data_IF_809292672101
#
_entry.id   IF_809292672101
#
_cell.length_a   1.000
_cell.length_b   1.000
_cell.length_c   1.000
_cell.angle_alpha   90.00
_cell.angle_beta   90.00
_cell.angle_gamma   90.00
#
_symmetry.space_group_name_H-M   'P 1'
#
loop_
_entity.id
_entity.type
_entity.pdbx_description
1 polymer ?
#
# COMPACT_ATOMS: atom_id res chain seq x y z
N UNK A 1 12.22 -13.25 -29.65
CA UNK A 1 11.09 -13.27 -28.44
C UNK A 1 10.51 -11.73 -28.60
N UNK A 2 9.30 -12.28 -28.99
CA UNK A 2 8.00 -10.67 -28.77
C UNK A 2 8.03 -10.24 -27.97
N UNK A 3 8.27 -8.90 -28.24
CA UNK A 3 7.88 -8.01 -27.14
C UNK A 3 6.68 -7.73 -26.64
N UNK A 4 7.07 -8.27 -25.20
CA UNK A 4 5.32 -8.25 -24.53
C UNK A 4 4.58 -6.81 -24.25
N UNK A 5 3.38 -7.28 -24.15
CA UNK A 5 2.20 -6.11 -23.71
C UNK A 5 2.89 -5.27 -23.10
N UNK A 6 3.98 -5.29 -22.13
CA UNK A 6 4.75 -4.69 -20.57
C UNK A 6 5.25 -4.02 -21.96
N UNK A 7 6.15 -4.56 -22.31
CA UNK A 7 7.65 -3.91 -23.31
C UNK A 7 6.64 -2.86 -24.32
N UNK A 8 5.24 -3.02 -24.54
CA UNK A 8 4.80 -2.11 -26.09
C UNK A 8 4.45 -0.97 -25.57
N UNK A 9 3.72 -0.85 -24.13
CA UNK A 9 3.38 0.18 -23.50
C UNK A 9 4.58 1.01 -22.59
N UNK A 10 5.53 0.34 -22.02
CA UNK A 10 6.64 1.12 -21.87
C UNK A 10 7.62 1.43 -22.49
N UNK A 11 7.51 1.42 -23.90
CA UNK A 11 8.05 1.84 -24.93
C UNK A 11 7.78 3.13 -25.04
N UNK A 12 6.12 3.05 -25.50
CA UNK A 12 5.36 4.25 -25.83
C UNK A 12 5.49 5.30 -24.66
N UNK A 13 5.81 5.19 -23.78
CA UNK A 13 5.58 5.78 -22.48
C UNK A 13 7.15 6.42 -22.09
N UNK A 14 8.34 5.70 -22.88
CA UNK A 14 9.64 6.33 -22.32
C UNK A 14 9.78 7.04 -23.69
N UNK A 15 8.88 6.93 -24.71
CA UNK A 15 8.79 8.06 -26.03
C UNK A 15 8.62 8.58 -25.72
N UNK A 16 7.93 9.29 -24.71
CA UNK A 16 7.01 10.70 -24.32
C UNK A 16 8.15 11.73 -23.96
N UNK A 17 7.77 13.17 -24.31
CA UNK A 17 8.85 14.09 -23.59
C UNK A 17 8.29 14.57 -22.32
N UNK A 18 8.89 15.36 -21.34
CA UNK A 18 8.57 15.68 -20.02
C UNK A 18 7.04 15.94 -20.16
N UNK A 19 6.58 16.59 -20.70
CA UNK A 19 5.63 17.38 -20.67
C UNK A 19 4.26 17.07 -21.27
N UNK A 20 4.73 15.89 -22.21
CA UNK A 20 3.86 14.91 -22.92
C UNK A 20 3.36 13.59 -21.97
N UNK A 21 4.26 13.69 -21.14
CA UNK A 21 4.48 12.15 -19.98
C UNK A 21 3.28 12.71 -18.53
N UNK A 22 3.43 13.95 -18.20
CA UNK A 22 2.68 14.59 -17.37
C UNK A 22 1.49 14.74 -17.57
N UNK A 23 1.27 14.98 -18.82
CA UNK A 23 -0.46 15.29 -19.36
C UNK A 23 -1.14 13.72 -19.54
N UNK A 24 -0.15 13.16 -19.81
CA UNK A 24 -0.71 11.43 -20.04
C UNK A 24 -1.18 10.97 -18.74
N UNK A 25 -0.19 11.23 -17.69
CA UNK A 25 -0.49 11.07 -15.98
C UNK A 25 -1.58 11.52 -15.56
N UNK A 26 -1.58 12.73 -15.95
CA UNK A 26 -2.95 13.77 -15.16
C UNK A 26 -4.26 13.18 -15.90
N UNK A 27 -4.45 12.68 -17.60
CA UNK A 27 -5.42 12.58 -18.21
C UNK A 27 -6.11 11.25 -17.54
N UNK A 28 -4.51 10.27 -17.49
CA UNK A 28 -4.87 8.75 -16.85
C UNK A 28 -5.79 9.07 -15.24
N UNK A 29 -4.92 9.69 -14.51
CA UNK A 29 -5.25 9.82 -12.96
C UNK A 29 -6.98 10.69 -13.02
N UNK A 30 -7.09 11.65 -14.00
CA UNK A 30 -8.43 12.51 -14.20
C UNK A 30 -9.86 11.13 -14.18
N UNK A 31 -9.60 10.24 -15.09
CA UNK A 31 -10.42 9.14 -15.15
C UNK A 31 -10.80 8.23 -14.12
N UNK A 32 -10.28 8.17 -13.16
CA UNK A 32 -10.72 7.70 -11.88
C UNK A 32 -10.11 5.92 -12.19
N UNK A 33 -9.64 5.70 -13.48
CA UNK A 33 -9.67 4.35 -14.07
C UNK A 33 -8.33 3.63 -13.36
N UNK A 34 -7.53 4.31 -12.76
CA UNK A 34 -6.33 3.49 -11.94
C UNK A 34 -6.30 4.11 -10.52
N UNK A 35 -6.64 3.05 -9.34
CA UNK A 35 -6.49 3.74 -7.81
C UNK A 35 -5.26 3.42 -7.39
N UNK A 36 -5.09 3.88 -6.51
CA UNK A 36 -3.47 3.66 -5.49
C UNK A 36 -2.92 4.54 -6.27
N UNK A 37 -2.25 6.23 -5.74
CA UNK A 37 -1.63 7.09 -5.03
C UNK A 37 -1.12 7.52 -6.62
N UNK A 38 -1.14 8.90 -6.41
CA UNK A 38 -0.87 9.85 -7.06
C UNK A 38 0.53 9.51 -8.55
N UNK A 39 -0.26 8.78 -9.60
CA UNK A 39 -0.02 8.78 -10.73
C UNK A 39 1.13 9.57 -11.14
N UNK A 40 1.11 10.61 -11.02
CA UNK A 40 2.20 12.04 -11.38
C UNK A 40 3.22 12.18 -10.84
N UNK A 41 3.71 10.68 -9.96
CA UNK A 41 5.01 10.91 -8.85
C UNK A 41 5.74 9.46 -9.17
N UNK A 42 4.88 9.07 -10.23
CA UNK A 42 5.52 7.13 -10.27
C UNK A 42 6.50 6.82 -11.05
N UNK A 43 7.35 6.22 -11.52
CA UNK A 43 7.94 5.93 -12.94
C UNK A 43 6.87 4.99 -13.72
N UNK A 44 7.81 5.31 -14.92
CA UNK A 44 6.73 4.93 -16.39
C UNK A 44 6.77 3.02 -16.14
N UNK A 45 7.77 3.04 -15.72
CA UNK A 45 7.14 1.02 -15.24
C UNK A 45 5.93 0.97 -14.18
N UNK A 46 6.16 1.56 -13.37
CA UNK A 46 4.59 1.79 -11.97
C UNK A 46 3.69 1.91 -12.90
N UNK A 47 3.83 3.45 -13.53
CA UNK A 47 2.59 3.14 -14.60
C UNK A 47 2.17 2.17 -15.40
N UNK A 48 2.61 1.43 -15.91
CA UNK A 48 2.78 0.75 -16.97
C UNK A 48 2.01 -0.90 -16.58
N UNK A 49 2.99 -0.90 -15.38
CA UNK A 49 2.28 -2.21 -14.57
C UNK A 49 0.91 -2.10 -14.15
N UNK A 50 0.70 -0.82 -13.31
CA UNK A 50 -0.52 -0.59 -12.81
C UNK A 50 -1.98 -0.42 -14.38
N UNK A 51 -1.43 -0.10 -15.45
CA UNK A 51 -2.63 -0.52 -16.53
C UNK A 51 -2.51 -1.54 -16.57
N UNK A 52 -1.39 -2.46 -16.94
CA UNK A 52 -1.68 -4.12 -17.12
C UNK A 52 -2.32 -4.86 -16.14
N UNK A 53 -2.17 -4.59 -15.20
CA UNK A 53 -2.44 -5.50 -13.29
C UNK A 53 -4.23 -5.08 -13.51
N UNK A 54 -4.59 -4.05 -14.34
CA UNK A 54 -6.25 -3.54 -14.07
C UNK A 54 -7.10 -4.39 -15.57
N UNK A 55 -6.07 -4.07 -16.42
CA UNK A 55 -7.16 -4.41 -18.10
C UNK A 55 -6.27 -5.44 -18.59
N UNK A 56 -7.12 -6.27 -19.63
CA UNK A 56 -6.77 -7.25 -20.08
C UNK A 56 -5.96 -6.50 -21.30
N UNK A 57 -4.42 -7.52 -21.98
CA UNK A 57 -4.05 -7.42 -22.63
C UNK A 57 -4.56 -6.39 -23.85
N UNK A 58 -5.44 -6.64 -24.43
CA UNK A 58 -5.95 -6.14 -25.49
C UNK A 58 -6.71 -4.45 -25.19
N UNK A 59 -6.92 -4.81 -23.90
CA UNK A 59 -7.77 -3.07 -22.83
C UNK A 59 -6.95 -2.64 -22.92
N UNK A 60 -5.55 -2.93 -22.28
CA UNK A 60 -4.57 -2.51 -21.41
C UNK A 60 -4.07 -1.54 -22.95
N UNK A 61 -3.96 -1.92 -24.13
CA UNK A 61 -3.60 -1.19 -25.24
C UNK A 61 -4.87 0.18 -25.47
N UNK A 62 -5.69 -0.52 -26.20
CA UNK A 62 -6.75 0.19 -26.52
C UNK A 62 -6.65 1.78 -25.41
N UNK A 63 -6.81 1.56 -24.12
CA UNK A 63 -6.89 2.60 -22.91
C UNK A 63 -5.57 3.43 -22.89
N UNK A 64 -4.59 2.76 -23.41
CA UNK A 64 -3.02 3.65 -23.23
C UNK A 64 -3.73 4.31 -24.57
N UNK A 65 -3.52 3.63 -25.71
CA UNK A 65 -4.37 4.65 -26.95
C UNK A 65 -5.00 5.43 -27.01
N UNK A 66 -6.51 5.58 -26.44
CA UNK A 66 -7.04 6.57 -25.90
C UNK A 66 -6.78 7.44 -25.57
N UNK A 67 -5.87 7.22 -24.09
CA UNK A 67 -5.49 8.52 -23.16
C UNK A 67 -4.35 9.12 -24.32
N UNK A 68 -3.69 8.54 -25.17
CA UNK A 68 -2.59 9.12 -25.95
C UNK A 68 -3.25 10.03 -27.13
N UNK A 69 -4.56 9.40 -27.65
CA UNK A 69 -5.25 10.54 -28.35
C UNK A 69 -6.18 11.47 -27.78
N UNK A 70 -6.29 11.84 -26.47
CA UNK A 70 -6.45 12.80 -25.61
C UNK A 70 -5.67 13.87 -25.47
N UNK A 71 -4.03 13.48 -25.54
CA UNK A 71 -3.11 14.27 -25.57
C UNK A 71 -2.67 14.75 -26.83
N UNK A 72 -3.25 14.42 -27.30
CA UNK A 72 -3.15 15.06 -29.46
C UNK A 72 -1.70 14.09 -29.82
N UNK A 73 -1.42 13.20 -29.68
CA UNK A 73 -0.38 11.98 -29.93
C UNK A 73 -1.04 10.69 -30.45
N UNK A 74 -1.45 11.29 -31.80
CA UNK A 74 -2.45 9.93 -32.33
C UNK A 74 -1.51 9.18 -33.43
N UNK A 75 -0.37 9.59 -33.65
CA UNK A 75 0.52 8.92 -34.47
C UNK A 75 1.27 7.78 -33.44
N UNK A 76 1.42 8.24 -31.96
CA UNK A 76 1.84 7.04 -31.06
C UNK A 76 1.24 6.47 -30.57
N UNK A 77 -0.86 6.46 -30.87
CA UNK A 77 -1.43 5.76 -30.63
C UNK A 77 -1.84 4.79 -31.56
N UNK A 78 -1.51 5.35 -33.02
CA UNK A 78 -1.66 3.95 -33.74
C UNK A 78 -0.58 3.42 -34.12
N UNK A 79 0.66 3.52 -33.73
CA UNK A 79 2.10 2.89 -33.83
C UNK A 79 1.58 2.19 -32.92
N UNK A 80 1.36 2.01 -31.44
CA UNK A 80 1.29 0.92 -30.58
C UNK A 80 0.02 0.30 -30.85
N UNK A 81 -1.05 0.70 -31.22
CA UNK A 81 -1.77 -0.71 -31.85
C UNK A 81 -1.43 -1.54 -32.82
N UNK A 82 -0.60 -1.11 -34.15
CA UNK A 82 -0.34 -1.27 -35.22
C UNK A 82 0.99 -2.53 -34.52
N UNK A 83 1.95 -2.08 -33.59
CA UNK A 83 2.49 -2.90 -32.85
C UNK A 83 2.35 -3.96 -32.15
N UNK A 84 1.01 -3.77 -31.25
CA UNK A 84 0.20 -4.90 -30.62
C UNK A 84 -0.39 -6.35 -31.85
N UNK A 85 -0.62 -5.87 -33.28
CA UNK A 85 -1.51 -6.45 -34.40
C UNK A 85 -0.73 -7.22 -34.72
N UNK A 86 0.29 -6.69 -35.17
CA UNK A 86 1.28 -7.65 -35.69
C UNK A 86 1.78 -8.49 -34.93
N UNK A 87 1.93 -8.45 -33.54
CA UNK A 87 2.19 -10.25 -32.65
C UNK A 87 1.06 -11.12 -32.30
N UNK A 88 0.19 -10.20 -33.30
CA UNK A 88 -1.55 -11.49 -33.24
C UNK A 88 -1.11 -12.31 -34.84
N UNK A 89 -0.52 -11.76 -35.62
CA UNK A 89 -0.83 -12.28 -36.98
C UNK A 89 0.32 -13.31 -37.14
N UNK A 90 1.24 -13.84 -36.38
CA UNK A 90 2.57 -14.68 -36.03
C UNK A 90 2.17 -15.70 -36.08
N UNK A 91 0.56 -16.04 -35.41
CA UNK A 91 0.59 -17.55 -34.73
C UNK A 91 -0.11 -18.35 -35.54
N UNK A 92 -0.03 -18.01 -36.65
CA UNK A 92 -0.96 -19.08 -37.85
C UNK A 92 -0.36 -19.55 -39.29
N UNK A 93 0.57 -19.94 -39.38
CA UNK A 93 1.36 -20.65 -40.58
C UNK A 93 2.05 -21.85 -39.93
N UNK A 94 1.55 -22.67 -40.14
CA UNK A 94 2.30 -24.15 -39.86
C UNK A 94 2.08 -25.39 -38.94
N UNK A 95 1.14 -26.05 -40.40
CA UNK A 95 1.40 -27.77 -40.48
C UNK A 95 0.66 -28.22 -42.09
N UNK A 96 1.29 -27.91 -42.46
CA UNK A 96 1.40 -28.66 -44.52
C UNK A 96 1.65 -29.92 -44.29
N UNK A 97 0.94 -30.74 -44.44
CA UNK A 97 0.29 -32.37 -45.52
C UNK A 97 1.64 -32.79 -45.50
N UNK A 98 1.91 -34.35 -45.25
CA UNK A 98 2.46 -35.01 -45.95
C UNK A 98 1.59 -36.50 -45.91
N UNK A 99 0.91 -36.50 -47.22
CA UNK A 99 0.57 -37.99 -47.87
C UNK A 99 1.77 -38.68 -48.05
N UNK A 100 1.48 -40.15 -47.98
CA UNK A 100 2.53 -40.48 -48.97
C UNK A 100 2.26 -42.40 -48.93
N UNK A 101 1.20 -43.09 -49.82
CA UNK A 101 1.13 -44.10 -49.88
C UNK A 101 2.21 -45.06 -50.93
N UNK A 102 2.54 -45.45 -50.55
CA UNK A 102 3.17 -46.81 -51.39
C UNK A 102 2.40 -48.06 -51.65
N UNK A 103 2.28 -48.05 -53.21
CA UNK A 103 1.14 -49.36 -53.21
C UNK A 103 1.75 -50.41 -53.72
N UNK A 104 1.57 -51.37 -53.34
CA UNK A 104 2.37 -52.76 -54.04
C UNK A 104 2.70 -52.83 -55.80
N UNK A 105 3.48 -54.13 -55.92
CA UNK A 105 2.89 -55.22 -56.62
C UNK A 105 3.49 -56.74 -56.50
N UNK A 106 2.50 -57.44 -56.45
CA UNK A 106 2.16 -58.52 -56.32
C UNK A 106 3.41 -59.29 -57.39
N UNK A 107 3.35 -60.79 -57.37
CA UNK A 107 3.20 -61.62 -57.83
C UNK A 107 3.24 -63.30 -56.95
N UNK A 108 2.29 -64.04 -56.98
CA UNK A 108 1.65 -65.41 -56.89
C UNK A 108 2.41 -66.50 -56.19
N UNK A 109 1.87 -67.15 -55.06
CA UNK A 109 1.52 -69.02 -54.81
C UNK A 109 3.34 -69.83 -55.00
N UNK A 110 3.36 -70.53 -53.93
CA UNK A 110 2.54 -71.60 -53.48
C UNK A 110 3.19 -72.21 -52.32
N UNK A 111 2.55 -72.03 -51.37
CA UNK A 111 2.31 -73.37 -50.10
C UNK A 111 2.02 -72.31 -48.88
N UNK A 112 0.87 -73.56 -48.15
CA UNK A 112 0.31 -73.68 -46.76
C UNK A 112 0.34 -74.80 -46.06
N UNK A 113 0.88 -74.84 -44.53
CA UNK A 113 0.39 -74.04 -43.22
C UNK A 113 1.75 -73.51 -42.64
N UNK A 114 2.01 -72.32 -42.73
CA UNK A 114 3.04 -71.98 -41.90
C UNK A 114 2.40 -70.30 -41.84
N UNK A 115 1.72 -69.84 -42.79
CA UNK A 115 1.16 -68.26 -42.21
C UNK A 115 0.14 -68.10 -41.51
N UNK A 116 -0.72 -68.98 -40.90
CA UNK A 116 -1.75 -69.75 -40.43
C UNK A 116 -1.35 -69.00 -38.62
N UNK A 117 -0.07 -69.88 -38.13
CA UNK A 117 0.20 -69.73 -37.26
C UNK A 117 1.30 -68.43 -36.57
N UNK A 118 1.54 -67.94 -38.01
CA UNK A 118 2.08 -66.62 -37.65
C UNK A 118 1.08 -65.06 -37.53
N UNK A 119 -0.28 -65.86 -38.78
CA UNK A 119 -0.98 -64.87 -38.65
C UNK A 119 -2.11 -65.26 -36.90
N UNK A 120 -2.21 -66.32 -36.66
CA UNK A 120 -3.06 -66.28 -35.56
C UNK A 120 -2.27 -65.76 -34.28
N UNK A 121 -0.98 -65.97 -34.21
CA UNK A 121 0.06 -64.96 -32.93
C UNK A 121 -0.17 -63.65 -33.25
N UNK A 122 0.05 -63.08 -34.47
CA UNK A 122 -0.32 -61.38 -34.38
C UNK A 122 -1.45 -61.29 -33.96
N UNK A 123 -2.49 -61.87 -34.09
CA UNK A 123 -3.35 -61.49 -33.98
C UNK A 123 -4.28 -61.66 -32.10
N UNK A 124 -3.41 -62.78 -31.69
CA UNK A 124 -3.10 -62.22 -30.07
C UNK A 124 -2.46 -61.34 -29.84
N UNK A 125 -1.26 -61.06 -30.49
CA UNK A 125 -0.46 -59.84 -29.71
C UNK A 125 -1.69 -58.34 -30.13
N UNK A 126 -1.77 -58.49 -31.28
CA UNK A 126 -2.53 -56.95 -31.24
C UNK A 126 -3.99 -56.99 -30.56
N UNK A 127 -4.71 -58.06 -29.72
CA UNK A 127 -5.74 -58.23 -28.99
C UNK A 127 -4.76 -57.89 -27.56
N UNK A 128 -3.91 -58.56 -26.90
CA UNK A 128 -2.81 -58.13 -25.75
C UNK A 128 -2.37 -56.68 -26.03
N UNK A 129 -2.42 -55.75 -27.23
CA UNK A 129 -1.89 -54.34 -27.59
C UNK A 129 -3.27 -53.67 -27.04
N UNK A 130 -4.24 -54.32 -27.24
CA UNK A 130 -5.69 -53.85 -27.79
C UNK A 130 -5.85 -53.45 -26.01
N UNK A 131 -5.77 -54.59 -25.48
CA UNK A 131 -6.01 -54.81 -23.72
C UNK A 131 -5.52 -53.47 -22.86
N UNK A 132 -4.10 -53.32 -23.43
CA UNK A 132 -3.19 -52.46 -22.95
C UNK A 132 -3.62 -50.99 -23.07
N UNK A 133 -3.73 -50.80 -24.48
CA UNK A 133 -4.49 -49.59 -24.52
C UNK A 133 -5.66 -49.05 -24.09
N UNK A 134 -6.49 -49.74 -23.71
CA UNK A 134 -7.78 -49.59 -22.99
C UNK A 134 -7.28 -49.25 -21.65
N UNK A 135 -6.41 -49.91 -21.09
CA UNK A 135 -5.67 -50.01 -19.78
C UNK A 135 -5.39 -48.63 -18.80
N UNK A 136 -3.97 -48.12 -20.65
CA UNK A 136 -3.74 -47.11 -20.60
C UNK A 136 -4.58 -45.74 -21.20
N UNK A 137 -5.66 -45.85 -21.74
CA UNK A 137 -6.47 -44.63 -22.11
C UNK A 137 -7.43 -44.53 -20.48
N UNK A 138 -7.84 -45.51 -20.18
CA UNK A 138 -8.71 -45.11 -18.50
C UNK A 138 -8.09 -44.91 -17.93
N UNK A 139 -6.65 -44.75 -17.22
CA UNK A 139 -5.69 -44.15 -16.15
C UNK A 139 -5.36 -42.77 -17.08
N UNK A 140 -5.41 -42.76 -18.21
CA UNK A 140 -5.40 -41.29 -18.98
C UNK A 140 -6.30 -40.57 -18.43
N UNK A 141 -7.33 -40.87 -18.94
CA UNK A 141 -8.94 -40.21 -18.35
C UNK A 141 -9.12 -39.96 -16.84
N UNK A 142 -8.90 -40.66 -16.03
CA UNK A 142 -8.56 -40.67 -14.40
C UNK A 142 -7.33 -39.03 -14.23
N UNK A 143 -6.70 -39.61 -14.89
CA UNK A 143 -5.38 -38.48 -14.80
C UNK A 143 -6.10 -36.96 -14.84
N UNK A 144 -6.58 -37.21 -16.43
CA UNK A 144 -7.72 -35.92 -17.00
C UNK A 144 -8.50 -35.62 -15.80
N UNK A 145 -9.03 -36.15 -15.12
CA UNK A 145 -10.02 -35.68 -14.25
C UNK A 145 -9.99 -34.92 -12.58
N UNK A 146 -8.50 -35.62 -12.50
CA UNK A 146 -8.19 -35.24 -10.98
C UNK A 146 -7.38 -34.12 -11.69
N UNK A 147 -6.85 -33.71 -12.40
CA UNK A 147 -5.91 -32.31 -13.09
C UNK A 147 -6.96 -31.17 -13.18
N UNK A 148 -8.38 -31.37 -13.80
CA UNK A 148 -9.24 -30.60 -14.27
C UNK A 148 -10.25 -30.19 -12.90
N UNK A 149 -10.08 -31.11 -11.85
CA UNK A 149 -10.46 -30.51 -9.97
C UNK A 149 -9.62 -30.20 -9.61
N UNK A 150 -8.12 -30.30 -9.66
CA UNK A 150 -7.32 -29.51 -9.26
C UNK A 150 -7.09 -28.14 -9.28
N UNK A 151 -7.39 -27.86 -10.93
CA UNK A 151 -7.83 -26.90 -11.50
C UNK A 151 -8.91 -26.00 -11.41
N UNK A 152 -9.55 -26.44 -11.12
CA UNK A 152 -11.25 -25.91 -10.59
C UNK A 152 -10.63 -25.04 -9.34
N UNK A 153 -10.15 -26.02 -8.17
CA UNK A 153 -9.93 -25.97 -6.59
C UNK A 153 -8.24 -24.88 -6.73
N UNK A 154 -7.79 -24.75 -7.60
CA UNK A 154 -6.57 -23.46 -8.15
C UNK A 154 -7.47 -22.46 -8.45
N UNK A 155 -8.52 -22.32 -8.99
CA UNK A 155 -9.39 -21.31 -9.55
C UNK A 155 -10.00 -20.58 -8.44
N UNK A 156 -10.66 -21.21 -7.41
CA UNK A 156 -11.46 -20.98 -6.74
C UNK A 156 -10.42 -20.35 -5.53
N UNK A 157 -9.18 -20.86 -5.13
CA UNK A 157 -8.25 -20.00 -3.98
C UNK A 157 -7.93 -19.01 -4.79
N UNK A 158 -7.64 -18.54 -6.07
CA UNK A 158 -7.17 -17.50 -6.98
C UNK A 158 -8.52 -16.54 -6.43
N UNK A 159 -9.24 -16.85 -6.68
CA UNK A 159 -10.74 -15.97 -6.46
C UNK A 159 -10.64 -15.63 -5.02
N UNK A 160 -10.66 -16.42 -4.28
CA UNK A 160 -10.75 -16.31 -2.54
C UNK A 160 -9.65 -15.00 -2.17
N UNK A 161 -8.20 -15.65 -2.81
CA UNK A 161 -7.57 -14.63 -2.20
C UNK A 161 -7.60 -12.62 -3.21
N UNK A 162 -8.07 -12.98 -3.95
CA UNK A 162 -8.11 -11.47 -4.81
C UNK A 162 -9.18 -10.92 -4.17
N UNK A 163 -10.22 -11.72 -3.79
CA UNK A 163 -11.19 -11.06 -2.98
C UNK A 163 -10.89 -10.58 -1.67
N UNK A 164 -9.56 -11.28 -1.02
CA UNK A 164 -9.54 -11.18 0.09
C UNK A 164 -8.57 -9.97 0.74
N UNK A 165 -7.62 -10.01 -0.87
CA UNK A 165 -6.67 -8.52 -1.03
C UNK A 165 -7.30 -7.27 -1.16
N UNK A 166 -8.43 -7.55 -1.91
CA UNK A 166 -9.46 -6.17 -1.96
C UNK A 166 -10.31 -5.59 -0.56
N UNK A 167 -10.69 -6.78 -0.27
CA UNK A 167 -11.14 -6.62 1.47
C UNK A 167 -10.20 -5.77 1.91
N UNK A 168 -8.74 -6.43 1.93
CA UNK A 168 -7.80 -6.04 3.33
C UNK A 168 -7.54 -4.38 3.02
N UNK A 169 -7.33 -3.81 1.32
CA UNK A 169 -7.43 -3.01 0.92
C UNK A 169 -8.68 -1.93 1.48
N UNK A 170 -9.74 -2.23 0.91
CA UNK A 170 -10.74 -1.35 1.61
C UNK A 170 -10.96 -1.51 3.16
N UNK A 171 -10.13 -1.82 4.17
CA UNK A 171 -10.37 -1.97 5.36
C UNK A 171 -8.85 -0.90 5.59
N UNK A 172 -8.23 -1.18 5.25
CA UNK A 172 -7.01 0.27 5.41
C UNK A 172 -7.14 1.31 4.20
N UNK A 173 -7.82 1.49 3.41
CA UNK A 173 -8.11 2.73 2.92
C UNK A 173 -9.06 3.53 4.25
N UNK A 174 -10.36 2.83 4.80
CA UNK A 174 -10.99 3.15 5.99
C UNK A 174 -10.40 4.00 7.38
N UNK A 175 -8.87 2.60 7.33
CA UNK A 175 -8.66 3.11 8.74
C UNK A 175 -7.64 4.23 8.80
N UNK A 176 -6.99 4.46 6.85
CA UNK A 176 -5.98 5.66 6.93
C UNK A 176 -7.11 6.78 7.06
N UNK A 177 -8.33 6.85 5.93
CA UNK A 177 -9.22 7.98 6.17
C UNK A 177 -9.80 8.80 7.77
N UNK A 178 -10.47 7.73 8.60
CA UNK A 178 -10.19 7.79 10.10
C UNK A 178 -9.41 8.43 10.65
N UNK A 179 -8.26 7.98 10.46
CA UNK A 179 -6.57 8.63 11.05
C UNK A 179 -6.63 10.06 10.54
N UNK A 180 -6.84 10.13 9.19
CA UNK A 180 -6.57 11.84 8.23
C UNK A 180 -7.83 12.64 9.16
N UNK A 181 -8.91 12.09 9.18
CA UNK A 181 -9.88 12.93 10.01
C UNK A 181 -9.82 13.24 11.49
N UNK A 182 -9.17 12.13 12.25
CA UNK A 182 -8.69 12.46 13.52
C UNK A 182 -7.56 13.32 13.85
N UNK A 183 -6.43 13.27 12.72
CA UNK A 183 -5.70 14.65 12.73
C UNK A 183 -5.81 15.73 12.08
N UNK A 184 -7.11 16.02 11.20
CA UNK A 184 -7.79 17.25 11.16
C UNK A 184 -8.10 17.68 12.10
N UNK A 185 -8.70 17.21 13.11
CA UNK A 185 -9.42 17.57 14.45
C UNK A 185 -8.37 17.91 15.28
N UNK A 186 -7.40 17.66 15.35
CA UNK A 186 -6.51 17.86 16.48
C UNK A 186 -5.35 18.97 15.89
N UNK A 187 -5.15 19.00 14.85
CA UNK A 187 -4.82 20.30 14.24
C UNK A 187 -5.47 21.66 14.01
N UNK A 188 -6.81 21.56 14.38
CA UNK A 188 -8.03 22.44 14.72
C UNK A 188 -7.78 22.99 15.86
N UNK A 189 -7.92 21.62 16.86
CA UNK A 189 -7.35 21.87 18.34
C UNK A 189 -6.08 22.61 18.30
N UNK A 190 -5.14 22.38 18.06
CA UNK A 190 -4.02 23.08 18.67
C UNK A 190 -3.98 24.28 18.00
N UNK A 191 -4.70 24.61 16.66
CA UNK A 191 -4.88 26.20 16.21
C UNK A 191 -5.73 27.13 17.03
N UNK A 192 -6.86 26.46 17.69
CA UNK A 192 -7.83 27.21 18.40
C UNK A 192 -6.76 27.61 19.61
N UNK A 193 -6.37 26.54 20.61
CA UNK A 193 -5.74 26.87 21.61
C UNK A 193 -4.59 27.73 21.98
N UNK A 194 -3.79 28.26 20.40
CA UNK A 194 -2.95 29.15 20.20
C UNK A 194 -3.98 30.24 20.05
N UNK A 195 -4.32 30.32 19.63
CA UNK A 195 -5.62 31.45 19.06
C UNK A 195 -6.13 31.84 20.73
N UNK A 196 -6.20 31.21 21.02
CA UNK A 196 -7.26 31.47 22.28
C UNK A 196 -5.73 32.16 23.56
N UNK A 197 -4.93 31.31 23.24
CA UNK A 197 -4.04 32.17 24.44
C UNK A 197 -3.17 33.18 24.17
N UNK A 198 -3.44 33.26 22.53
CA UNK A 198 -2.72 34.33 22.27
C UNK A 198 -3.32 35.68 22.48
N UNK A 199 -4.79 35.35 22.31
CA UNK A 199 -5.70 36.50 22.87
C UNK A 199 -5.77 37.04 24.16
N UNK A 200 -5.86 35.97 24.98
CA UNK A 200 -5.67 35.95 26.40
C UNK A 200 -4.35 37.21 27.09
N UNK A 201 -3.70 36.89 26.71
CA UNK A 201 -2.45 37.36 26.62
C UNK A 201 -2.02 38.64 26.29
N UNK A 202 -2.39 39.00 24.82
CA UNK A 202 -2.91 40.12 24.50
C UNK A 202 -3.62 41.11 25.40
N UNK A 203 -5.02 40.24 25.73
CA UNK A 203 -6.18 41.18 26.49
C UNK A 203 -5.37 41.37 27.82
N UNK A 204 -4.20 40.67 28.61
CA UNK A 204 -3.96 40.69 29.57
C UNK A 204 -3.02 42.29 29.54
N UNK A 205 -1.91 41.99 28.55
CA UNK A 205 -1.25 43.19 28.03
C UNK A 205 -1.89 44.64 28.09
N UNK A 206 -2.97 44.81 27.11
CA UNK A 206 -3.46 45.59 26.64
C UNK A 206 -4.59 46.70 28.24
N UNK A 207 -4.82 45.27 29.53
CA UNK A 207 -5.02 46.44 30.63
C UNK A 207 -4.02 46.53 31.22
N UNK A 208 -2.74 46.39 31.03
CA UNK A 208 -1.67 46.83 32.17
C UNK A 208 -1.02 47.78 31.47
N UNK A 209 -1.26 48.21 29.89
CA UNK A 209 -0.40 48.86 29.50
C UNK A 209 -2.02 50.29 29.67
N UNK A 210 -3.23 50.13 29.80
CA UNK A 210 -3.99 50.89 30.33
C UNK A 210 -4.07 51.56 31.35
N UNK A 211 -3.81 50.67 32.81
CA UNK A 211 -3.48 50.96 33.83
C UNK A 211 -2.45 51.71 34.02
N UNK A 212 -1.07 51.50 33.26
CA UNK A 212 0.29 52.37 33.66
C UNK A 212 0.08 53.53 32.64
N UNK A 213 -1.00 53.82 31.39
CA UNK A 213 -1.19 54.92 30.78
C UNK A 213 -2.15 56.01 31.94
N UNK A 214 -2.84 55.81 32.89
CA UNK A 214 -3.82 55.84 33.63
C UNK A 214 -2.91 56.62 34.66
N UNK A 215 -1.51 55.87 35.12
CA UNK A 215 -0.94 56.11 36.56
C UNK A 215 0.22 57.19 35.87
N UNK A 216 1.00 56.99 34.35
CA UNK A 216 1.78 58.14 33.59
C UNK A 216 0.49 59.47 33.97
N UNK A 217 -0.85 59.61 33.52
CA UNK A 217 -1.37 60.43 33.33
C UNK A 217 -1.61 61.31 34.68
N UNK A 218 -2.30 60.51 35.75
CA UNK A 218 -1.86 61.32 37.42
C UNK A 218 -0.19 61.81 37.78
N UNK A 219 0.62 61.31 37.29
CA UNK A 219 1.49 61.15 37.93
C UNK A 219 1.88 62.72 37.00
N UNK A 220 1.64 62.95 35.73
CA UNK A 220 1.80 63.92 35.58
C UNK A 220 1.22 65.48 35.60
N UNK A 221 -0.15 65.33 36.16
CA UNK A 221 -0.94 65.78 36.83
C UNK A 221 -0.80 66.24 38.14
N UNK A 222 -0.30 65.35 39.09
CA UNK A 222 0.66 65.58 39.88
C UNK A 222 2.02 66.92 39.97
N UNK A 223 2.78 66.34 39.01
CA UNK A 223 3.66 66.89 38.84
C UNK A 223 3.53 68.77 38.11
N UNK A 224 2.56 68.96 37.35
CA UNK A 224 1.73 70.24 36.87
C UNK A 224 1.64 70.55 38.19
N UNK A 225 0.72 70.30 39.25
CA UNK A 225 0.26 70.46 40.49
C UNK A 225 1.31 71.32 41.29
N UNK A 226 2.99 70.56 41.53
CA UNK A 226 3.80 70.99 41.90
C UNK A 226 4.44 71.93 41.57
N UNK A 227 4.68 72.35 39.84
CA UNK A 227 5.37 72.92 39.53
C UNK A 227 4.57 74.32 39.31
N UNK A 228 3.19 74.62 39.62
CA UNK A 228 2.02 75.63 39.85
C UNK A 228 2.48 75.90 40.91
N UNK A 229 2.25 75.04 42.31
CA UNK A 229 2.74 75.46 43.48
C UNK A 229 4.29 76.10 43.77
N UNK A 230 5.16 75.84 42.93
CA UNK A 230 6.39 76.53 43.47
C UNK A 230 6.68 77.83 43.03
N UNK A 231 5.75 78.21 42.08
CA UNK A 231 5.60 79.72 41.17
C UNK A 231 4.74 81.16 41.63
N UNK A 232 3.92 79.96 42.85
CA UNK A 232 3.00 80.52 43.54
C UNK A 232 3.79 81.63 44.48
N UNK A 233 3.40 83.01 44.87
CA UNK A 233 4.13 84.12 46.03
C UNK A 233 3.18 84.17 47.14
N UNK A 234 1.98 83.79 47.09
CA UNK A 234 1.19 83.60 48.48
C UNK A 234 1.53 82.46 49.57
N UNK A 235 2.82 83.10 50.28
CA UNK A 235 3.08 81.74 51.33
C UNK A 235 2.14 80.94 52.45
N UNK A 236 0.99 81.33 52.52
CA UNK A 236 0.09 80.80 53.50
C UNK A 236 -0.46 79.58 52.61
N UNK A 237 -0.79 80.38 51.32
CA UNK A 237 -1.88 79.10 50.34
C UNK A 237 -0.81 77.85 49.92
N UNK A 238 0.66 78.48 49.96
CA UNK A 238 1.58 77.16 49.36
C UNK A 238 2.28 76.47 50.78
N UNK A 239 1.87 76.70 51.80
CA UNK A 239 1.95 75.72 53.13
C UNK A 239 0.88 74.92 52.94
N UNK A 240 -0.18 75.24 52.96
CA UNK A 240 -1.31 75.03 53.14
C UNK A 240 -1.57 73.56 52.03
N UNK A 241 -1.30 74.08 50.76
CA UNK A 241 -1.56 73.36 49.39
C UNK A 241 -0.26 72.42 49.20
N UNK A 242 1.06 72.94 49.81
CA UNK A 242 2.37 71.77 50.03
C UNK A 242 2.18 70.29 50.89
N UNK A 243 1.30 70.86 51.83
CA UNK A 243 0.74 69.52 52.83
C UNK A 243 0.18 68.36 52.37
N UNK A 244 -0.50 68.89 51.25
CA UNK A 244 -1.96 67.91 50.36
C UNK A 244 -0.74 67.39 49.22
N UNK A 245 0.12 67.99 48.50
CA UNK A 245 0.58 67.93 47.11
C UNK A 245 1.94 66.59 47.63
N UNK A 246 2.51 67.00 48.32
CA UNK A 246 3.79 66.52 49.00
C UNK A 246 3.34 65.00 49.63
N UNK A 247 2.34 64.59 49.80
CA UNK A 247 1.88 63.06 50.24
C UNK A 247 2.16 62.27 48.97
N UNK A 248 3.16 61.70 48.94
CA UNK A 248 2.45 60.12 47.85
C UNK A 248 1.74 59.45 47.83
N UNK A 249 1.22 59.14 46.89
CA UNK A 249 -0.15 58.01 46.65
C UNK A 249 1.07 56.83 47.48
N UNK A 250 0.40 56.03 48.29
CA UNK A 250 0.80 55.22 48.99
C UNK A 250 1.39 54.57 48.30
N UNK A 251 2.71 53.50 48.71
CA UNK A 251 3.47 52.80 47.91
C UNK A 251 2.75 51.08 47.89
N UNK A 252 1.21 51.31 48.39
CA UNK A 252 0.55 49.80 48.24
C UNK A 252 -0.77 50.05 47.44
N UNK A 253 -1.07 51.58 47.15
CA UNK A 253 -1.81 50.86 45.75
C UNK A 253 -1.32 51.20 44.39
N UNK A 254 -0.35 50.57 44.08
CA UNK A 254 -0.03 50.56 42.51
C UNK A 254 0.48 49.33 42.81
N UNK A 255 0.00 48.27 41.72
CA UNK A 255 0.90 47.32 41.57
C UNK A 255 2.12 47.26 41.30
N UNK A 256 3.06 46.12 41.55
CA UNK A 256 4.54 46.45 40.83
C UNK A 256 4.19 45.63 39.86
N UNK A 257 3.89 46.16 38.31
CA UNK A 257 3.55 45.60 36.98
C UNK A 257 5.24 44.64 36.42
N UNK A 258 5.64 43.82 36.77
CA UNK A 258 6.59 43.04 36.64
C UNK A 258 6.71 42.00 35.17
N UNK A 259 6.98 42.97 34.00
CA UNK A 259 6.97 41.94 32.61
C UNK A 259 8.19 41.75 32.35
N UNK A 260 7.64 40.34 31.86
CA UNK A 260 8.31 39.50 30.80
C UNK A 260 8.33 39.95 29.29
N UNK A 261 9.32 40.30 29.21
CA UNK A 261 9.67 40.62 27.78
C UNK A 261 10.19 39.35 26.83
N UNK A 262 9.76 38.44 27.01
CA UNK A 262 10.31 36.91 26.15
C UNK A 262 9.43 36.37 25.71
N UNK A 263 7.98 36.60 25.50
CA UNK A 263 6.50 36.09 25.31
C UNK A 263 6.51 35.49 24.40
N UNK A 264 6.72 34.10 23.87
CA UNK A 264 6.42 33.37 22.45
C UNK A 264 5.96 31.77 22.74
N UNK A 265 5.82 31.30 21.80
CA UNK A 265 5.40 30.27 21.25
C UNK A 265 6.01 29.53 20.60
N UNK A 266 7.38 29.31 21.10
CA UNK A 266 8.52 28.68 20.43
C UNK A 266 8.63 27.21 21.20
N UNK A 267 7.98 27.21 22.41
CA UNK A 267 7.92 25.92 22.92
C UNK A 267 7.07 25.04 22.44
N UNK A 268 5.67 25.43 22.28
CA UNK A 268 4.90 25.30 21.84
C UNK A 268 4.97 24.05 20.52
N UNK A 269 5.98 25.34 19.33
CA UNK A 269 6.02 24.90 18.14
C UNK A 269 7.49 23.48 18.26
N UNK A 270 7.89 23.97 19.17
CA UNK A 270 9.16 22.36 19.29
C UNK A 270 8.36 21.19 19.45
N UNK A 271 7.14 21.38 20.31
CA UNK A 271 6.57 20.38 20.54
C UNK A 271 5.32 19.68 19.71
N UNK A 272 5.11 20.66 18.61
CA UNK A 272 4.23 20.11 17.31
C UNK A 272 5.74 19.55 16.29
N UNK A 273 6.64 19.52 16.36
CA UNK A 273 7.50 19.42 15.75
C UNK A 273 8.48 17.91 16.17
N UNK A 274 8.41 17.79 17.54
CA UNK A 274 8.50 16.73 18.20
C UNK A 274 7.67 15.59 18.16
N UNK A 275 6.23 16.17 18.27
CA UNK A 275 5.03 15.13 17.84
C UNK A 275 5.32 14.34 16.34
N UNK A 276 5.70 15.05 15.62
CA UNK A 276 5.33 15.11 14.14
C UNK A 276 6.52 13.72 14.13
N UNK A 277 8.06 14.04 13.85
CA UNK A 277 8.92 13.58 14.59
C UNK A 277 8.43 11.91 14.85
N UNK A 278 7.78 12.07 15.48
CA UNK A 278 7.42 10.55 16.63
C UNK A 278 6.87 9.73 15.89
N UNK A 279 5.69 10.28 14.85
CA UNK A 279 4.69 9.68 14.27
C UNK A 279 5.55 9.05 13.01
N UNK A 280 6.13 9.73 12.53
CA UNK A 280 6.82 9.32 11.32
C UNK A 280 7.86 8.09 11.60
N UNK A 281 8.67 7.83 13.19
CA UNK A 281 9.29 6.70 13.00
C UNK A 281 8.12 5.79 13.48
N UNK A 282 7.35 5.92 14.05
CA UNK A 282 5.93 5.37 14.24
C UNK A 282 5.71 4.33 13.01
N UNK A 283 5.25 5.75 12.27
CA UNK A 283 4.61 4.89 10.89
C UNK A 283 5.30 4.03 10.47
N UNK A 284 6.66 4.08 10.02
CA UNK A 284 8.11 3.71 9.84
C UNK A 284 8.38 2.45 10.27
N UNK A 285 8.22 2.03 11.30
CA UNK A 285 8.24 1.05 11.93
C UNK A 285 6.99 -0.24 11.67
N UNK A 286 6.05 0.41 11.37
CA UNK A 286 4.43 -0.32 11.35
C UNK A 286 4.61 -0.62 10.17
N UNK A 287 5.16 0.06 8.92
CA UNK A 287 4.68 0.11 7.46
C UNK A 287 6.24 -1.20 7.49
N UNK A 288 6.70 -1.36 7.70
CA UNK A 288 8.25 -2.91 7.71
C UNK A 288 6.96 -3.78 8.36
N UNK A 289 6.48 -4.15 9.30
CA UNK A 289 5.21 -5.11 9.28
C UNK A 289 4.49 -5.44 8.69
N UNK A 290 3.63 -4.22 8.14
CA UNK A 290 3.29 -4.50 7.37
C UNK A 290 3.16 -5.47 6.10
N UNK A 291 4.29 -4.52 4.85
CA UNK A 291 5.16 -5.16 4.36
C UNK A 291 5.52 -6.44 4.42
N UNK A 292 6.30 -6.95 5.68
CA UNK A 292 6.71 -8.32 5.77
C UNK A 292 5.28 -9.35 6.10
N UNK A 293 4.08 -8.63 5.96
CA UNK A 293 3.29 -9.96 6.15
C UNK A 293 2.36 -9.83 5.23
N UNK A 294 2.61 -8.77 4.80
CA UNK A 294 1.78 -8.54 2.67
C UNK A 294 2.65 -10.14 1.81
N UNK A 295 4.25 -9.86 2.08
CA UNK A 295 4.97 -11.12 1.47
C UNK A 295 4.76 -12.37 2.18
N UNK A 296 4.10 -12.66 2.87
CA UNK A 296 3.91 -13.97 3.17
C UNK A 296 2.29 -14.75 2.66
N UNK A 297 1.48 -13.86 2.22
CA UNK A 297 0.73 -14.28 1.44
C UNK A 297 0.23 -14.71 0.12
N UNK A 298 0.55 -16.16 -0.01
CA UNK A 298 1.04 -16.68 -1.74
C UNK A 298 -0.19 -17.75 -1.45
N UNK A 299 -0.66 -18.04 -2.71
CA UNK A 299 -1.20 -19.44 -2.78
C UNK A 299 -0.07 -20.88 -3.52
N UNK A 300 0.29 -21.64 -2.28
CA UNK A 300 1.22 -22.46 -2.06
C UNK A 300 1.22 -23.53 -3.32
N UNK A 301 2.21 -23.64 -4.07
CA UNK A 301 2.82 -24.78 -4.63
C UNK A 301 3.33 -25.77 -3.68
N UNK A 302 3.25 -26.72 -3.04
CA UNK A 302 3.78 -28.03 -2.15
C UNK A 302 4.16 -28.51 -3.14
N UNK A 303 5.39 -28.02 -3.47
CA UNK A 303 5.66 -29.50 -4.29
C UNK A 303 7.14 -29.73 -4.09
N UNK A 304 7.73 -28.89 -3.31
CA UNK A 304 9.37 -29.30 -2.65
C UNK A 304 9.00 -29.05 -1.37
N UNK A 305 9.98 -30.03 -0.29
CA UNK A 305 10.16 -30.53 1.05
C UNK A 305 10.57 -29.02 1.79
N UNK A 306 10.96 -27.85 1.23
CA UNK A 306 11.13 -26.74 2.02
C UNK A 306 9.91 -26.15 2.13
N UNK A 307 9.04 -26.23 0.85
CA UNK A 307 8.04 -25.44 1.46
C UNK A 307 6.47 -26.40 2.25
N UNK A 308 6.80 -27.38 2.51
CA UNK A 308 6.44 -27.70 3.73
C UNK A 308 6.92 -27.59 4.89
N UNK A 309 8.53 -27.27 5.00
CA UNK A 309 9.00 -27.18 6.47
C UNK A 309 8.90 -25.88 6.72
N UNK A 310 7.97 -24.64 6.04
CA UNK A 310 7.59 -23.57 6.65
C UNK A 310 6.28 -23.44 7.48
N UNK A 311 5.67 -24.79 7.67
CA UNK A 311 4.40 -25.05 8.37
C UNK A 311 4.95 -26.24 9.73
N UNK A 312 5.96 -26.49 9.68
CA UNK A 312 6.08 -27.42 10.83
C UNK A 312 6.39 -27.19 11.49
N UNK A 313 5.45 -26.96 13.05
CA UNK A 313 5.42 -27.34 14.35
C UNK A 313 5.94 -28.29 14.86
N UNK A 314 6.44 -28.04 15.86
CA UNK A 314 7.58 -29.04 16.97
C UNK A 314 6.35 -29.55 17.69
N UNK A 315 5.73 -31.11 17.01
CA UNK A 315 4.97 -31.47 18.16
C UNK A 315 5.36 -32.43 19.43
N UNK A 316 4.51 -31.91 20.45
CA UNK A 316 5.04 -32.93 21.55
C UNK A 316 3.42 -33.70 22.26
N UNK A 317 3.91 -35.25 22.46
CA UNK A 317 2.83 -35.76 22.86
C UNK A 317 2.13 -35.60 24.59
N UNK A 318 1.00 -35.63 24.69
CA UNK A 318 0.58 -35.52 25.82
C UNK A 318 0.89 -37.12 26.81
N UNK A 319 1.42 -37.02 27.75
CA UNK A 319 1.62 -38.17 28.88
C UNK A 319 0.40 -38.34 29.49
N UNK A 320 -0.23 -37.81 29.67
CA UNK A 320 -2.17 -37.48 29.82
C UNK A 320 -2.62 -38.63 28.78
N UNK A 321 -2.47 -38.68 28.16
CA UNK A 321 -3.66 -39.43 26.55
C UNK A 321 -2.30 -40.44 26.67
N UNK A 322 -1.39 -40.92 26.88
CA UNK A 322 -0.92 -42.22 26.57
C UNK A 322 -0.84 -43.42 26.89
N UNK A 323 -1.30 -44.69 26.53
CA UNK A 323 -1.20 -45.60 26.95
C UNK A 323 -0.41 -46.04 27.50
N UNK A 324 -0.90 -47.22 28.63
CA UNK A 324 -0.42 -47.37 30.05
C UNK A 324 1.41 -49.01 29.18
N UNK A 325 0.55 -49.45 28.17
CA UNK A 325 1.55 -50.17 27.19
C UNK A 325 2.81 -48.88 26.56
N UNK A 326 2.90 -47.84 26.63
CA UNK A 326 3.59 -46.71 26.01
C UNK A 326 4.24 -45.77 26.94
N UNK A 327 5.83 -46.10 26.35
CA UNK A 327 6.33 -44.92 27.09
C UNK A 327 6.94 -43.90 25.79
N UNK A 328 6.81 -42.63 26.76
CA UNK A 328 7.41 -41.45 26.41
C UNK A 328 8.82 -41.03 26.48
N UNK A 329 9.39 -41.00 25.69
CA UNK A 329 11.08 -40.74 25.66
C UNK A 329 11.18 -39.54 24.63
N UNK A 330 12.26 -38.78 24.62
CA UNK A 330 13.43 -37.54 24.15
C UNK A 330 12.06 -36.02 23.96
N UNK A 331 11.70 -35.75 25.56
CA UNK A 331 10.57 -35.18 25.81
C UNK A 331 9.79 -34.87 25.42
N UNK A 332 8.94 -35.93 25.49
CA UNK A 332 7.89 -36.45 24.57
C UNK A 332 7.20 -36.31 23.13
N UNK A 333 8.44 -36.66 22.49
CA UNK A 333 8.01 -36.75 21.30
C UNK A 333 8.90 -37.81 20.63
N UNK A 334 8.87 -39.08 21.24
CA UNK A 334 9.35 -40.17 20.93
C UNK A 334 8.48 -41.03 21.64
N UNK A 335 7.74 -41.87 21.09
CA UNK A 335 6.85 -43.39 21.03
C UNK A 335 7.40 -44.46 21.39
N UNK A 336 7.49 -45.45 22.45
CA UNK A 336 8.81 -46.84 22.81
C UNK A 336 7.16 -47.64 22.90
N UNK A 337 7.01 -48.85 22.51
CA UNK A 337 6.53 -49.66 23.13
C UNK A 337 6.97 -50.30 24.41
N UNK A 338 6.70 -50.80 25.73
CA UNK A 338 7.06 -51.36 26.49
C UNK A 338 6.50 -52.65 26.64
N UNK A 339 6.84 -53.56 26.18
CA UNK A 339 6.60 -54.98 26.38
C UNK A 339 7.02 -55.58 28.13
N UNK A 340 6.54 -55.21 28.69
CA UNK A 340 6.92 -56.13 30.16
C UNK A 340 7.11 -57.48 30.20
N UNK A 341 8.07 -58.05 29.97
CA UNK A 341 8.45 -59.57 29.57
C UNK A 341 8.26 -59.70 31.51
#
# INVERSE_FOLDING_TARGET
>A
MGKTVYDLILDALDSLSADQLERFKHKLSARQEIGYGLIEKVSNMAVTQRIINKFTKKDAIAHTATVLREIDLRDQAEDLEEAYARQGASSVAGMGDTGGRASDPSFTQTEVPARAQSAVSAAAGRTDKQNQLEVTQRKSQQGIQEREKKLQDLRQAADSLTRSAQAAVEDSERIFTELIRSFERRRSEVKELIRDQGKAAVSQAERLIEQLEQEIAELRRRDAELEQLSHTEDHIHFLQSCQSVCDPPGPGDLPKITVNPHVSFEALRKQVSELKERLEDVCKGELVKISQTAEKVHILELRTRESFLQYSCQLTLDPNTANTLLHLSEGNRQLEFSCHS
#
